data_IF_148638005887
#
_entry.id   IF_148638005887
#
_cell.length_a   1.000
_cell.length_b   1.000
_cell.length_c   1.000
_cell.angle_alpha   90.00
_cell.angle_beta   90.00
_cell.angle_gamma   90.00
#
_symmetry.space_group_name_H-M   'P 1'
#
loop_
_entity.id
_entity.type
_entity.pdbx_description
1 polymer ?
#
# COMPACT_ATOMS: atom_id res chain seq x y z
N UNK A 1 33.35 1.04 -11.60
CA UNK A 1 31.72 0.46 -11.71
C UNK A 1 31.35 1.42 -11.64
N UNK A 2 30.33 1.80 -12.60
CA UNK A 2 29.77 3.31 -12.88
C UNK A 2 28.66 3.39 -11.83
N UNK A 3 28.71 4.22 -11.21
CA UNK A 3 28.03 4.51 -9.82
C UNK A 3 26.59 4.66 -10.27
N UNK A 4 25.78 5.04 -11.25
CA UNK A 4 24.19 4.33 -11.45
C UNK A 4 24.06 3.43 -11.47
N UNK A 5 25.01 2.57 -11.93
CA UNK A 5 24.49 0.86 -11.93
C UNK A 5 24.65 0.61 -10.22
N UNK A 6 25.69 0.88 -9.49
CA UNK A 6 25.31 0.58 -8.38
C UNK A 6 24.04 1.10 -7.39
N UNK A 7 23.31 2.90 -7.86
CA UNK A 7 22.51 2.21 -6.99
C UNK A 7 20.97 1.80 -7.63
N UNK A 8 21.05 1.69 -8.74
CA UNK A 8 19.74 0.67 -9.51
C UNK A 8 19.92 -0.42 -8.45
N UNK A 9 21.00 -1.27 -8.26
CA UNK A 9 21.06 -1.97 -7.75
C UNK A 9 20.93 -2.49 -6.51
N UNK A 10 21.05 -1.10 -6.10
CA UNK A 10 20.61 -1.30 -4.79
C UNK A 10 19.12 -0.84 -4.30
N UNK A 11 18.57 -0.31 -5.26
CA UNK A 11 16.99 0.29 -5.20
C UNK A 11 16.71 -1.04 -5.74
N UNK A 12 16.83 -1.98 -6.54
CA UNK A 12 16.56 -3.40 -6.84
C UNK A 12 16.43 -4.15 -5.35
N UNK A 13 17.03 -4.36 -4.95
CA UNK A 13 17.35 -5.02 -3.35
C UNK A 13 16.46 -4.42 -2.64
N UNK A 14 16.54 -3.17 -2.11
CA UNK A 14 15.48 -2.64 -1.19
C UNK A 14 14.65 -2.67 -1.75
N UNK A 15 13.64 -3.14 -2.88
CA UNK A 15 12.45 -2.85 -3.52
C UNK A 15 11.97 -4.92 -3.51
N UNK A 16 13.07 -5.63 -3.57
CA UNK A 16 12.66 -6.93 -3.69
C UNK A 16 12.70 -7.56 -2.09
N UNK A 17 13.47 -6.98 -1.11
CA UNK A 17 13.37 -7.38 0.51
C UNK A 17 11.73 -6.72 0.51
N UNK A 18 11.08 -5.84 0.04
CA UNK A 18 9.93 -5.09 1.09
C UNK A 18 8.84 -5.86 0.37
N UNK A 19 9.41 -6.61 -0.55
CA UNK A 19 8.51 -7.76 -1.18
C UNK A 19 7.77 -8.60 -0.33
N UNK A 20 8.98 -9.35 0.36
CA UNK A 20 8.74 -10.27 1.29
C UNK A 20 8.69 -9.74 2.97
N UNK A 21 8.13 -8.46 3.31
CA UNK A 21 8.15 -7.82 4.28
C UNK A 21 6.95 -7.42 5.00
N UNK A 22 6.34 -7.37 6.32
CA UNK A 22 5.41 -7.10 7.07
C UNK A 22 5.01 -5.38 6.41
N UNK A 23 4.01 -4.86 6.46
CA UNK A 23 3.39 -3.43 6.08
C UNK A 23 4.13 -2.34 6.59
N UNK A 24 4.63 -2.85 7.77
CA UNK A 24 5.43 -1.50 9.09
C UNK A 24 6.33 -1.12 8.27
N UNK A 25 7.18 -1.51 7.16
CA UNK A 25 8.55 -1.18 7.11
C UNK A 25 8.68 -0.46 5.53
N UNK A 26 7.24 -0.66 5.03
CA UNK A 26 7.52 -0.10 3.49
C UNK A 26 7.81 1.47 3.72
N UNK A 27 7.23 2.19 4.74
CA UNK A 27 7.57 3.81 4.95
C UNK A 27 9.07 3.74 4.73
N UNK A 28 9.99 3.07 5.34
CA UNK A 28 11.52 3.35 5.34
C UNK A 28 12.18 2.90 4.18
N UNK A 29 11.48 2.08 3.25
CA UNK A 29 12.22 1.72 2.38
C UNK A 29 11.48 2.37 1.06
N UNK A 30 10.30 3.29 1.05
CA UNK A 30 10.13 4.16 0.08
C UNK A 30 11.51 5.32 0.19
N UNK A 31 11.18 5.78 1.46
CA UNK A 31 11.51 6.47 1.70
C UNK A 31 13.56 6.72 1.22
N UNK A 32 13.94 5.28 1.36
CA UNK A 32 15.13 5.28 0.80
C UNK A 32 15.45 5.16 -0.56
N UNK A 33 14.27 4.48 -1.07
CA UNK A 33 14.14 4.08 -2.56
C UNK A 33 14.32 5.67 -3.34
N UNK A 34 13.55 6.07 -2.40
CA UNK A 34 13.66 7.92 -3.18
C UNK A 34 14.60 8.83 -2.92
N UNK A 35 15.51 8.62 -2.04
CA UNK A 35 16.80 8.90 -1.92
C UNK A 35 17.45 8.89 -2.78
N UNK A 36 17.58 7.70 -3.28
CA UNK A 36 18.12 7.02 -4.46
C UNK A 36 17.90 7.25 -5.53
N UNK A 37 16.51 7.44 -6.15
CA UNK A 37 15.99 7.40 -7.31
C UNK A 37 16.34 8.95 -7.33
N UNK A 38 16.21 10.23 -6.50
CA UNK A 38 16.80 11.56 -6.41
C UNK A 38 18.36 11.81 -6.91
N UNK A 39 19.13 10.79 -6.34
CA UNK A 39 20.56 10.97 -6.74
C UNK A 39 20.51 10.15 -7.92
N UNK A 40 19.79 9.20 -8.50
CA UNK A 40 19.73 8.75 -9.65
C UNK A 40 19.62 9.57 -11.07
N UNK A 41 18.94 10.76 -10.74
CA UNK A 41 17.75 11.54 -11.42
C UNK A 41 19.18 13.04 -11.46
N UNK A 42 20.32 13.44 -10.79
CA UNK A 42 21.16 14.12 -10.48
C UNK A 42 22.83 13.96 -11.00
N UNK A 43 22.42 12.00 -12.09
CA UNK A 43 23.43 11.81 -12.69
C UNK A 43 23.47 12.13 -14.36
N UNK A 44 24.63 11.76 -14.34
CA UNK A 44 24.69 11.62 -15.80
C UNK A 44 24.29 10.45 -16.32
N UNK A 45 23.12 10.20 -16.91
CA UNK A 45 22.72 8.75 -16.91
C UNK A 45 23.12 7.96 -18.76
N UNK A 46 23.65 7.39 -18.90
CA UNK A 46 24.16 7.01 -20.37
C UNK A 46 22.69 7.09 -20.81
N UNK A 47 22.97 7.39 -22.39
CA UNK A 47 22.06 6.93 -23.32
C UNK A 47 22.15 5.38 -23.24
N UNK A 48 20.36 5.42 -23.55
CA UNK A 48 20.44 3.63 -23.06
C UNK A 48 19.88 3.25 -22.22
N UNK A 49 19.72 4.20 -21.25
CA UNK A 49 19.07 3.53 -19.87
C UNK A 49 18.12 2.33 -19.74
N UNK A 50 17.37 2.52 -20.35
CA UNK A 50 16.29 1.52 -21.03
C UNK A 50 16.21 0.13 -21.03
N UNK A 51 17.59 0.02 -21.90
CA UNK A 51 18.63 -1.15 -22.20
C UNK A 51 18.96 -2.18 -21.75
N UNK A 52 19.17 -1.70 -19.95
CA UNK A 52 20.07 -2.26 -19.24
C UNK A 52 18.65 -2.88 -18.70
N UNK A 53 19.38 -4.21 -18.36
CA UNK A 53 18.24 -5.55 -17.88
C UNK A 53 18.34 -5.01 -16.12
N UNK A 54 19.51 -4.32 -15.74
CA UNK A 54 18.85 -4.15 -14.45
C UNK A 54 17.63 -2.94 -13.51
N UNK A 55 17.74 -1.91 -14.85
CA UNK A 55 17.01 -1.09 -15.01
C UNK A 55 15.30 -1.52 -15.68
N UNK A 56 15.46 -1.97 -16.18
CA UNK A 56 14.29 -2.77 -16.28
C UNK A 56 13.24 -3.62 -15.20
N UNK A 57 14.48 -4.77 -14.70
CA UNK A 57 14.24 -5.00 -13.22
C UNK A 57 13.84 -3.86 -12.45
N UNK A 58 13.95 -2.63 -12.37
CA UNK A 58 13.93 -1.67 -11.21
C UNK A 58 12.25 -1.33 -11.72
N UNK A 59 12.25 -1.43 -12.92
CA UNK A 59 10.63 -1.00 -13.52
C UNK A 59 9.73 -1.82 -13.04
N UNK A 60 10.31 -3.54 -12.80
CA UNK A 60 9.50 -4.03 -12.82
C UNK A 60 9.00 -4.40 -11.58
N UNK A 61 10.06 -4.09 -10.70
CA UNK A 61 9.92 -4.07 -9.14
C UNK A 61 9.16 -3.28 -8.35
N UNK A 62 8.92 -1.64 -9.34
CA UNK A 62 8.61 -1.21 -9.07
C UNK A 62 7.09 -0.51 -9.06
N UNK A 63 6.89 -1.61 -10.48
CA UNK A 63 5.13 -1.64 -10.54
C UNK A 63 4.75 -2.85 -9.78
N UNK A 64 5.49 -3.74 -9.21
CA UNK A 64 4.96 -4.76 -8.14
C UNK A 64 4.49 -4.40 -6.98
N UNK A 65 5.44 -3.24 -6.24
CA UNK A 65 5.65 -2.54 -5.15
C UNK A 65 3.86 -1.77 -5.13
N UNK A 66 3.97 -0.69 -6.24
CA UNK A 66 2.53 0.02 -6.39
C UNK A 66 1.67 -1.07 -6.45
N UNK A 67 1.19 -2.10 -7.18
CA UNK A 67 0.38 -2.68 -6.88
C UNK A 67 -0.20 -3.31 -5.86
N UNK A 68 0.82 -3.82 -5.20
CA UNK A 68 0.56 -4.31 -3.67
C UNK A 68 0.22 -3.07 -2.72
N UNK A 69 0.83 -1.84 -2.64
CA UNK A 69 0.27 -0.97 -1.83
C UNK A 69 -1.06 -1.02 -2.31
N UNK A 70 -1.84 -0.50 -3.81
CA UNK A 70 -2.52 -0.46 -4.28
C UNK A 70 -4.15 -1.26 -3.28
N UNK A 71 -3.21 -2.64 -3.25
CA UNK A 71 -4.39 -3.43 -2.86
C UNK A 71 -4.55 -3.89 -1.06
N UNK A 72 -3.31 -3.17 -0.47
CA UNK A 72 -3.52 -2.93 0.69
C UNK A 72 -4.42 -1.82 1.22
N UNK A 73 -4.29 -1.00 0.40
CA UNK A 73 -5.60 -0.15 0.61
C UNK A 73 -6.91 -0.04 0.19
N UNK A 74 -7.58 -1.16 -1.05
CA UNK A 74 -8.41 -1.28 -0.87
C UNK A 74 -8.84 -2.28 0.39
N UNK A 75 -8.28 -2.83 0.74
CA UNK A 75 -8.42 -4.32 2.20
C UNK A 75 -8.26 -3.59 2.90
N UNK A 76 -7.97 -2.40 3.44
CA UNK A 76 -8.29 -1.60 4.42
C UNK A 76 -9.57 -0.77 4.03
N UNK A 77 -9.51 -0.28 3.11
CA UNK A 77 -10.96 0.05 2.85
C UNK A 77 -12.22 -0.48 3.35
N UNK A 78 -11.90 -1.57 2.51
CA UNK A 78 -12.98 -2.47 2.94
C UNK A 78 -13.21 -3.19 4.17
N UNK A 79 -12.09 -2.80 5.23
CA UNK A 79 -12.01 -3.39 6.46
C UNK A 79 -12.91 -2.22 7.34
N UNK A 80 -12.75 -1.28 6.86
CA UNK A 80 -13.66 -0.25 7.47
C UNK A 80 -14.45 0.28 7.57
N UNK A 81 -15.10 0.15 5.70
CA UNK A 81 -16.39 -0.53 5.59
C UNK A 81 -16.92 -0.97 6.21
N UNK A 82 -16.71 -2.53 6.48
CA UNK A 82 -16.90 -3.39 7.31
C UNK A 82 -17.13 -3.09 8.85
N UNK A 83 -16.63 -2.56 9.64
CA UNK A 83 -16.30 -1.95 10.87
C UNK A 83 -17.54 -1.05 10.86
N UNK A 84 -17.91 -0.42 9.97
CA UNK A 84 -19.03 1.16 10.08
C UNK A 84 -19.89 0.38 9.85
N UNK A 85 -19.89 -0.80 9.06
CA UNK A 85 -21.38 -1.42 9.23
C UNK A 85 -21.70 -2.23 10.08
N UNK A 86 -20.57 -3.01 11.18
CA UNK A 86 -20.91 -3.87 11.85
C UNK A 86 -21.38 -2.83 13.04
N UNK A 87 -20.94 -1.69 13.51
CA UNK A 87 -21.09 0.05 14.10
C UNK A 87 -22.30 -0.05 14.18
N UNK A 88 -22.84 0.77 13.02
CA UNK A 88 -24.14 1.04 12.89
C UNK A 88 -25.06 0.25 12.97
N UNK A 89 -25.32 -1.74 12.80
CA UNK A 89 -25.90 -2.97 12.73
C UNK A 89 -26.03 -2.70 14.41
N UNK A 90 -25.13 -2.94 14.89
CA UNK A 90 -24.67 -2.96 16.73
C UNK A 90 -25.94 -1.80 17.26
N UNK A 91 -25.40 -0.86 16.68
CA UNK A 91 -26.03 0.70 17.48
C UNK A 91 -27.63 0.61 17.11
N UNK A 92 -28.02 -0.05 15.97
CA UNK A 92 -29.54 -0.12 15.59
C UNK A 92 -30.06 -1.21 16.15
N UNK A 93 -29.55 -2.28 17.06
CA UNK A 93 -29.68 -3.47 17.32
C UNK A 93 -29.83 -3.43 18.71
N UNK A 94 -29.18 -1.90 19.31
CA UNK A 94 -28.83 -1.64 20.63
C UNK A 94 -30.14 -0.63 20.91
N UNK A 95 -30.66 0.21 19.90
CA UNK A 95 -31.45 0.85 20.25
C UNK A 95 -33.15 0.26 19.52
N UNK A 96 -32.98 -0.68 19.14
CA UNK A 96 -34.19 -1.14 19.10
C UNK A 96 -34.62 -2.46 20.18
N UNK A 97 -33.74 -2.77 21.05
CA UNK A 97 -33.72 -3.11 22.26
C UNK A 97 -34.11 -2.34 23.54
N UNK A 98 -33.51 -1.20 23.48
CA UNK A 98 -33.78 -0.33 24.67
C UNK A 98 -35.32 0.53 23.84
N UNK A 99 -35.80 0.67 22.94
CA UNK A 99 -37.23 1.33 22.11
C UNK A 99 -38.18 0.44 22.90
N UNK A 100 -37.66 -1.45 22.99
CA UNK A 100 -38.66 -2.38 23.42
C UNK A 100 -39.64 -2.44 22.43
N UNK A 101 -40.41 -3.44 22.21
CA UNK A 101 -41.64 -3.79 21.29
C UNK A 101 -42.49 -2.96 21.67
N UNK A 102 -42.66 -1.65 21.14
CA UNK A 102 -43.78 -0.75 21.37
C UNK A 102 -45.41 -1.77 20.95
N UNK A 103 -46.02 -1.86 22.63
CA UNK A 103 -47.48 -1.93 22.14
C UNK A 103 -48.12 -1.47 21.49
N UNK A 104 -48.32 -1.93 20.31
CA UNK A 104 -48.97 -1.14 19.16
C UNK A 104 -50.20 -1.55 19.70
N UNK A 105 -50.94 -0.70 20.06
CA UNK A 105 -52.45 -1.20 20.92
C UNK A 105 -53.20 -2.25 20.10
N UNK A 106 -53.35 -3.07 21.20
CA UNK A 106 -54.65 -4.36 20.50
C UNK A 106 -55.74 -3.51 21.36
N UNK A 107 -56.29 -2.94 19.63
CA UNK A 107 -57.76 -2.33 19.82
C UNK A 107 -58.73 -3.55 19.57
N UNK A 108 -59.58 -4.09 21.11
CA UNK A 108 -60.40 -4.84 21.58
C UNK A 108 -61.56 -4.25 20.85
#
# INVERSE_FOLDING_TARGET
MNNYKKIIAQINRLLSSSLEQEFVEYEEVLNETNALLEMLQQMDTPARLGDFQEYQQLQYNYRQLITQIKNEKQSTMKHIQKLNQSQRSTVMTYLQQEEGPSLIDMDL
#
